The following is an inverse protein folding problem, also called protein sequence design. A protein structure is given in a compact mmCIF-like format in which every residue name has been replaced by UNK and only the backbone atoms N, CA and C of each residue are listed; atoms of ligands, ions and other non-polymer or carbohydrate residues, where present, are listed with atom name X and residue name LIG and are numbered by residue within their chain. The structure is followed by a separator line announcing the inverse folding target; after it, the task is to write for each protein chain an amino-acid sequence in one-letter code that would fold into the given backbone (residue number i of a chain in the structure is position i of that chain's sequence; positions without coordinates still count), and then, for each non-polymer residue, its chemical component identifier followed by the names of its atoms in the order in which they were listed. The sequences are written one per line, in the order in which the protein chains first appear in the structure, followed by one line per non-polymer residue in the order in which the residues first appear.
data_IF_011945980254
#
_entry.id   IF_011945980254
#
_cell.length_a   1.000
_cell.length_b   1.000
_cell.length_c   1.000
_cell.angle_alpha   90.00
_cell.angle_beta   90.00
_cell.angle_gamma   90.00
#
_symmetry.space_group_name_H-M   'P 1'
#
loop_
_entity.id
_entity.type
_entity.pdbx_description
1 polymer ?
#
# COMPACT_ATOMS: atom_id res chain seq x y z
N UNK A 1 18.23 -14.34 -18.44
CA UNK A 1 17.21 -13.37 -19.06
C UNK A 1 17.91 -13.08 -20.23
N UNK A 2 17.13 -13.26 -21.20
CA UNK A 2 17.51 -12.89 -22.89
C UNK A 2 16.75 -11.77 -23.06
N UNK A 3 17.70 -10.38 -23.79
CA UNK A 3 17.15 -9.09 -24.01
C UNK A 3 16.87 -9.31 -25.95
N UNK A 4 15.55 -8.58 -26.23
CA UNK A 4 15.67 -8.42 -27.44
C UNK A 4 15.21 -6.95 -27.91
N UNK A 5 15.88 -6.35 -28.88
CA UNK A 5 15.34 -5.04 -29.46
C UNK A 5 15.02 -5.14 -30.45
N UNK A 6 13.48 -4.61 -30.42
CA UNK A 6 12.63 -4.49 -31.66
C UNK A 6 13.31 -3.11 -32.37
N UNK A 7 13.18 -3.59 -34.17
CA UNK A 7 14.26 -2.66 -35.04
C UNK A 7 13.33 -1.71 -35.73
N UNK A 8 11.59 -1.74 -35.72
CA UNK A 8 10.67 -0.92 -36.65
C UNK A 8 9.76 -0.51 -35.75
N UNK A 9 9.27 0.50 -36.40
CA UNK A 9 8.51 1.45 -35.48
C UNK A 9 7.19 0.96 -35.11
N UNK A 10 6.30 0.47 -36.12
CA UNK A 10 5.32 -0.75 -35.95
C UNK A 10 5.75 -1.62 -34.86
N UNK A 11 6.37 -2.48 -34.54
CA UNK A 11 6.82 -3.40 -34.03
C UNK A 11 7.35 -3.09 -32.12
N UNK A 12 8.07 -1.45 -32.51
CA UNK A 12 8.33 -0.88 -30.97
C UNK A 12 7.21 -0.44 -30.18
N UNK A 13 6.02 0.19 -31.42
CA UNK A 13 4.84 0.36 -30.74
C UNK A 13 3.79 -0.01 -30.11
N UNK A 14 3.85 -1.68 -30.65
CA UNK A 14 3.23 -2.54 -30.50
C UNK A 14 3.42 -3.59 -28.97
N UNK A 15 5.04 -3.52 -29.06
CA UNK A 15 5.73 -4.29 -27.92
C UNK A 15 5.42 -3.20 -26.46
N UNK A 16 5.58 -1.95 -26.75
CA UNK A 16 5.40 -1.06 -25.62
C UNK A 16 3.98 -0.89 -25.37
N UNK A 17 2.58 -0.70 -25.78
CA UNK A 17 1.65 -0.89 -25.59
C UNK A 17 0.78 -1.96 -25.40
N UNK A 18 0.71 -3.17 -26.12
CA UNK A 18 0.64 -4.53 -25.53
C UNK A 18 1.30 -5.16 -24.88
N UNK A 19 2.70 -5.59 -24.72
CA UNK A 19 3.67 -6.30 -23.98
C UNK A 19 4.09 -5.78 -23.07
N UNK A 20 3.89 -4.33 -22.25
CA UNK A 20 4.17 -3.32 -21.69
C UNK A 20 4.01 -4.21 -20.28
N UNK A 21 4.68 -3.96 -19.07
CA UNK A 21 4.60 -4.05 -18.00
C UNK A 21 3.76 -3.54 -17.02
N UNK A 22 3.15 -2.75 -17.51
CA UNK A 22 2.11 -1.98 -16.74
C UNK A 22 0.64 -2.50 -17.46
N UNK A 23 0.48 -3.41 -18.65
CA UNK A 23 -0.78 -3.59 -18.93
C UNK A 23 -0.67 -4.99 -19.11
N UNK A 24 0.28 -5.32 -18.32
CA UNK A 24 0.25 -6.95 -17.85
C UNK A 24 0.51 -7.44 -16.51
N UNK A 25 0.04 -6.24 -15.44
CA UNK A 25 -0.03 -6.53 -14.68
C UNK A 25 -1.23 -7.60 -13.99
N UNK A 26 -1.97 -8.49 -14.38
CA UNK A 26 -2.74 -9.41 -14.20
C UNK A 26 -2.97 -10.97 -15.52
N UNK A 27 -2.88 -11.61 -14.41
CA UNK A 27 -2.65 -13.06 -15.45
C UNK A 27 -3.97 -13.33 -16.06
N UNK A 28 -3.75 -13.67 -17.54
CA UNK A 28 -5.30 -13.64 -18.66
C UNK A 28 -5.80 -15.18 -18.11
N UNK A 29 -5.30 -15.59 -17.10
CA UNK A 29 -5.67 -17.13 -16.97
C UNK A 29 -7.12 -16.77 -15.32
N UNK A 30 -6.76 -15.80 -14.99
CA UNK A 30 -8.10 -15.74 -13.72
C UNK A 30 -8.17 -14.29 -13.18
N UNK A 31 -7.64 -13.47 -13.93
CA UNK A 31 -7.47 -11.89 -13.85
C UNK A 31 -7.00 -11.62 -12.02
N UNK A 32 -5.94 -12.16 -11.92
CA UNK A 32 -5.85 -12.11 -10.26
C UNK A 32 -4.12 -11.20 -10.92
N UNK A 33 -3.92 -10.19 -10.13
CA UNK A 33 -2.76 -9.75 -10.04
C UNK A 33 -1.32 -10.70 -10.09
N UNK A 34 -0.44 -10.79 -11.05
CA UNK A 34 0.75 -11.61 -11.43
C UNK A 34 1.81 -10.83 -10.52
N UNK A 35 2.11 -9.34 -10.71
CA UNK A 35 3.12 -8.54 -10.15
C UNK A 35 2.53 -7.85 -9.29
N UNK A 36 3.09 -8.23 -7.67
CA UNK A 36 2.53 -7.56 -6.60
C UNK A 36 3.81 -7.77 -5.95
N UNK A 37 3.45 -7.21 -4.75
CA UNK A 37 5.09 -7.54 -3.58
C UNK A 37 5.25 -8.86 -2.99
N UNK A 38 6.41 -8.89 -3.44
CA UNK A 38 7.13 -10.33 -2.96
C UNK A 38 7.74 -10.25 -1.32
N UNK A 39 7.81 -11.36 -0.89
CA UNK A 39 8.64 -11.62 0.43
C UNK A 39 8.77 -10.48 1.30
N UNK A 40 9.95 -9.56 1.07
CA UNK A 40 10.67 -8.68 1.74
C UNK A 40 9.79 -7.39 2.00
N UNK A 41 9.42 -7.07 0.86
CA UNK A 41 8.34 -6.26 0.95
C UNK A 41 6.83 -6.42 1.67
N UNK A 42 6.40 -7.33 1.60
CA UNK A 42 5.35 -8.14 2.28
C UNK A 42 5.79 -7.99 4.08
N UNK A 43 6.58 -8.58 4.20
CA UNK A 43 7.65 -8.23 5.51
C UNK A 43 7.69 -7.21 6.13
N UNK A 44 8.60 -6.49 5.35
CA UNK A 44 7.97 -4.74 6.03
C UNK A 44 6.88 -3.57 5.76
N UNK A 45 5.98 -3.95 5.21
CA UNK A 45 4.56 -3.47 5.33
C UNK A 45 3.93 -4.27 5.99
N UNK A 46 3.96 -5.22 6.82
CA UNK A 46 3.27 -6.28 7.70
C UNK A 46 3.78 -5.40 9.20
N UNK A 47 5.41 -5.34 9.59
CA UNK A 47 6.26 -4.54 10.51
C UNK A 47 5.77 -3.18 10.49
N UNK A 48 5.91 -2.52 9.40
CA UNK A 48 5.51 -0.94 9.69
C UNK A 48 3.67 -1.08 9.73
N UNK A 49 2.79 -1.47 9.45
CA UNK A 49 1.72 -1.16 9.85
C UNK A 49 1.10 -1.93 10.80
N UNK A 50 1.91 -3.08 11.88
CA UNK A 50 1.57 -3.12 12.77
C UNK A 50 1.09 -2.13 14.25
N UNK A 51 -0.27 -2.20 14.96
CA UNK A 51 -0.56 -1.16 15.75
C UNK A 51 0.17 -0.59 17.23
N UNK A 52 1.64 -1.56 16.87
CA UNK A 52 2.47 -0.46 17.99
C UNK A 52 3.70 0.10 17.33
N UNK A 53 3.47 0.10 16.34
CA UNK A 53 4.66 1.11 15.31
C UNK A 53 4.49 2.50 15.14
N UNK A 54 4.89 3.25 16.18
CA UNK A 54 4.90 4.85 16.38
C UNK A 54 6.26 5.95 15.51
N UNK A 55 5.96 6.75 14.75
CA UNK A 55 7.29 7.40 14.06
C UNK A 55 7.39 8.63 14.69
N UNK A 56 8.04 9.33 15.11
CA UNK A 56 8.64 10.58 15.42
C UNK A 56 9.03 11.36 14.09
N UNK A 57 8.52 12.78 14.10
CA UNK A 57 8.05 13.78 12.61
C UNK A 57 9.66 13.51 11.88
N UNK A 58 10.93 13.24 12.02
CA UNK A 58 11.54 13.48 11.84
C UNK A 58 11.65 11.85 10.93
N UNK A 59 11.51 10.38 11.87
CA UNK A 59 11.72 9.20 10.92
C UNK A 59 10.61 9.17 9.81
N UNK A 60 9.19 9.76 10.21
CA UNK A 60 8.22 9.92 9.11
C UNK A 60 8.37 10.43 8.33
N UNK A 61 8.76 11.85 7.96
CA UNK A 61 9.29 12.47 6.74
C UNK A 61 10.18 12.25 6.34
N UNK A 62 11.59 11.59 6.64
CA UNK A 62 12.88 11.14 6.10
C UNK A 62 12.17 9.25 5.12
N UNK A 63 11.01 8.62 6.19
CA UNK A 63 10.77 7.06 5.24
C UNK A 63 9.72 7.85 4.25
N UNK A 64 8.96 8.86 4.10
CA UNK A 64 7.98 9.29 3.21
C UNK A 64 8.57 9.92 2.11
N UNK A 65 9.98 10.62 2.11
CA UNK A 65 11.33 11.11 1.12
C UNK A 65 11.45 10.43 0.25
N UNK A 66 11.94 9.09 0.96
CA UNK A 66 12.81 7.97 0.28
C UNK A 66 12.01 7.04 -0.38
N UNK A 67 10.52 7.03 -0.27
CA UNK A 67 9.45 6.46 -0.92
C UNK A 67 9.14 6.96 -2.08
N UNK A 68 8.94 8.47 -2.33
CA UNK A 68 8.43 9.01 -3.12
C UNK A 68 9.29 9.87 -3.68
N UNK A 69 10.50 9.88 -3.44
CA UNK A 69 11.48 10.57 -4.33
C UNK A 69 11.54 12.07 -3.96
N UNK A 70 12.66 12.92 -4.35
CA UNK A 70 12.46 14.06 -4.18
C UNK A 70 11.44 15.20 -4.68
N UNK A 71 11.19 14.96 -6.05
CA UNK A 71 10.41 15.50 -7.12
C UNK A 71 8.70 15.30 -5.99
N UNK A 72 8.18 14.60 -5.79
CA UNK A 72 6.76 13.74 -5.19
C UNK A 72 6.94 14.91 -4.17
N UNK A 73 5.97 15.98 -3.92
CA UNK A 73 5.34 16.98 -3.12
C UNK A 73 4.47 15.81 -2.37
N UNK A 74 4.28 15.72 -0.67
CA UNK A 74 3.28 15.16 -0.16
C UNK A 74 2.86 16.14 1.01
N UNK A 75 1.89 15.90 1.40
CA UNK A 75 1.13 16.64 2.60
C UNK A 75 1.40 15.79 3.90
N UNK A 76 1.99 16.41 4.76
CA UNK A 76 2.29 15.58 5.51
C UNK A 76 0.99 15.49 6.88
N UNK A 77 0.51 14.42 7.41
CA UNK A 77 -1.14 14.00 7.79
C UNK A 77 -0.54 14.63 9.30
N UNK A 78 -1.60 14.89 10.45
CA UNK A 78 -1.83 15.24 11.26
C UNK A 78 -1.69 13.91 12.14
N UNK A 79 -0.39 14.01 13.23
CA UNK A 79 -0.56 12.73 14.25
C UNK A 79 -1.11 12.37 14.66
N UNK A 80 -1.25 10.96 14.42
CA UNK A 80 -2.26 9.94 15.10
C UNK A 80 -2.01 9.99 17.22
N UNK A 81 -0.79 10.64 17.75
CA UNK A 81 -1.10 10.86 18.75
C UNK A 81 -0.28 12.72 18.72
N UNK A 82 -0.83 13.52 19.87
CA UNK A 82 -0.54 14.85 20.13
C UNK A 82 0.43 14.82 21.25
N UNK A 83 -0.05 14.08 22.52
CA UNK A 83 0.38 13.94 23.73
C UNK A 83 0.43 12.84 24.06
N UNK A 84 1.58 12.18 25.20
CA UNK A 84 2.70 13.11 25.82
C UNK A 84 3.61 13.84 24.60
N UNK A 85 3.91 12.65 23.40
CA UNK A 85 4.89 13.19 22.28
C UNK A 85 4.05 13.49 20.80
N UNK A 86 4.50 13.88 19.95
CA UNK A 86 3.85 13.77 18.71
C UNK A 86 4.33 12.75 17.73
N UNK A 87 3.51 11.92 17.76
CA UNK A 87 3.55 10.63 17.01
C UNK A 87 2.58 10.02 15.76
N UNK A 88 3.26 9.39 14.99
CA UNK A 88 2.76 8.94 13.78
C UNK A 88 2.56 7.76 13.47
N UNK A 89 1.52 6.98 13.18
CA UNK A 89 1.75 5.53 13.12
C UNK A 89 2.35 5.03 11.52
N UNK A 90 2.57 3.72 11.84
CA UNK A 90 2.98 3.33 10.58
C UNK A 90 1.85 3.18 9.45
N UNK A 91 0.56 2.86 9.89
CA UNK A 91 -0.18 2.89 8.96
C UNK A 91 -0.30 4.12 7.99
N UNK A 92 -0.31 5.39 8.57
CA UNK A 92 -0.24 6.81 8.18
C UNK A 92 1.22 7.35 7.00
N UNK A 93 1.88 5.97 6.96
CA UNK A 93 3.31 6.47 6.05
C UNK A 93 2.15 5.91 4.98
N UNK A 94 1.27 4.65 5.01
CA UNK A 94 1.06 3.91 3.77
C UNK A 94 -0.21 4.99 3.55
N UNK A 95 -0.44 5.77 3.79
CA UNK A 95 -1.91 6.44 3.38
C UNK A 95 -1.43 8.47 2.61
N UNK A 96 0.09 7.88 2.94
CA UNK A 96 1.03 9.09 1.81
C UNK A 96 1.03 8.21 0.59
N UNK A 97 1.78 7.37 1.04
CA UNK A 97 2.19 6.17 -0.15
C UNK A 97 1.05 6.00 -1.13
N UNK A 98 -0.03 6.10 -0.63
CA UNK A 98 -1.36 5.63 -1.72
C UNK A 98 -1.71 6.77 -2.33
N UNK A 99 -1.86 7.93 -1.84
CA UNK A 99 -2.34 9.27 -1.58
C UNK A 99 -1.06 10.67 -1.09
N UNK A 100 0.27 11.02 -1.75
CA UNK A 100 0.97 11.78 -1.16
C UNK A 100 0.05 13.19 -1.17
N UNK A 101 -0.73 13.67 -2.14
CA UNK A 101 -1.25 14.95 -1.39
C UNK A 101 -2.53 14.97 -1.81
N UNK A 102 -3.26 15.81 -1.71
CA UNK A 102 -4.90 16.28 -1.98
C UNK A 102 -4.89 16.34 -3.47
N UNK A 103 -3.92 16.92 -4.32
CA UNK A 103 -4.11 17.21 -5.43
C UNK A 103 -4.10 15.61 -6.19
N UNK A 104 -3.75 14.83 -5.75
CA UNK A 104 -3.58 13.22 -6.64
C UNK A 104 -5.16 12.33 -6.13
N UNK A 105 -5.18 12.07 -7.75
CA UNK A 105 -7.10 11.80 -7.75
C UNK A 105 -7.13 10.54 -6.89
N UNK A 106 -6.18 9.82 -6.92
CA UNK A 106 -6.56 8.18 -6.28
C UNK A 106 -6.95 7.99 -4.86
N UNK A 107 -8.22 7.88 -4.85
CA UNK A 107 -9.27 7.61 -3.73
C UNK A 107 -9.81 5.93 -3.92
N UNK A 108 -9.31 5.32 -3.22
CA UNK A 108 -9.23 3.74 -2.93
C UNK A 108 -10.32 3.48 -1.56
N UNK A 109 -11.37 2.88 -1.81
CA UNK A 109 -11.93 1.99 -0.79
C UNK A 109 -11.88 0.35 -0.78
N UNK A 110 -11.52 -0.18 0.10
CA UNK A 110 -11.14 -1.69 0.18
C UNK A 110 -11.24 -2.11 1.69
N UNK A 111 -11.97 -3.37 1.46
CA UNK A 111 -11.84 -4.06 2.87
C UNK A 111 -11.51 -5.50 2.88
N UNK A 112 -10.53 -5.83 3.20
CA UNK A 112 -10.17 -7.27 2.85
C UNK A 112 -9.55 -7.81 4.28
N UNK A 113 -9.83 -9.65 4.27
CA UNK A 113 -9.24 -10.05 5.14
C UNK A 113 -7.38 -10.32 4.62
N UNK A 114 -7.12 -10.19 6.20
CA UNK A 114 -5.66 -10.60 6.60
C UNK A 114 -5.78 -11.90 6.51
N UNK A 115 -4.36 -12.76 6.17
CA UNK A 115 -4.53 -14.23 6.92
C UNK A 115 -5.08 -14.57 7.35
N UNK A 116 -4.53 -14.15 8.83
CA UNK A 116 -4.77 -14.77 9.96
C UNK A 116 -6.19 -14.61 10.81
N UNK A 117 -7.51 -13.69 9.63
CA UNK A 117 -8.32 -13.43 10.12
C UNK A 117 -9.02 -14.71 9.97
N UNK A 118 -10.26 -14.55 11.62
CA UNK A 118 -11.15 -15.29 11.83
C UNK A 118 -12.62 -14.73 12.15
N UNK A 119 -13.63 -15.36 11.12
CA UNK A 119 -14.89 -14.61 11.38
C UNK A 119 -15.17 -14.81 13.17
N UNK A 120 -15.97 -13.70 13.02
CA UNK A 120 -16.13 -13.76 14.88
C UNK A 120 -17.50 -14.67 14.97
N UNK A 121 -17.45 -14.80 15.90
CA UNK A 121 -18.73 -15.96 16.30
C UNK A 121 -19.95 -14.97 17.05
N UNK A 122 -19.76 -14.33 17.78
CA UNK A 122 -20.43 -13.32 18.40
C UNK A 122 -21.08 -12.23 17.92
N UNK A 123 -20.78 -12.26 16.51
CA UNK A 123 -21.67 -11.04 15.87
C UNK A 123 -20.86 -9.93 15.67
N UNK A 124 -19.48 -9.91 16.41
CA UNK A 124 -19.06 -8.31 16.65
C UNK A 124 -19.34 -8.11 15.15
N UNK A 125 -18.84 -6.35 14.89
CA UNK A 125 -17.95 -6.09 13.60
C UNK A 125 -16.58 -6.45 13.28
N UNK A 126 -16.20 -6.96 12.22
CA UNK A 126 -14.98 -7.36 11.58
C UNK A 126 -13.91 -6.98 12.10
N UNK A 127 -13.58 -5.12 11.83
CA UNK A 127 -12.59 -4.41 12.08
C UNK A 127 -12.37 -4.18 13.87
N UNK A 128 -13.58 -5.05 15.24
CA UNK A 128 -13.09 -4.99 15.58
C UNK A 128 -12.11 -6.42 16.34
N UNK A 129 -11.95 -6.74 15.22
CA UNK A 129 -10.64 -7.95 15.54
C UNK A 129 -9.77 -7.94 16.22
N UNK A 130 -9.30 -8.79 17.37
CA UNK A 130 -8.14 -8.36 18.55
C UNK A 130 -6.71 -8.08 17.70
N UNK A 131 -6.55 -9.07 16.75
CA UNK A 131 -4.96 -9.61 16.22
C UNK A 131 -4.91 -7.92 14.75
N UNK A 132 -5.97 -7.33 14.69
CA UNK A 132 -5.90 -6.30 13.46
C UNK A 132 -6.00 -7.03 12.33
N UNK A 133 -6.57 -8.07 11.93
CA UNK A 133 -7.11 -9.24 11.18
C UNK A 133 -7.95 -8.46 9.95
N UNK A 134 -8.31 -7.67 9.98
CA UNK A 134 -9.19 -6.85 9.25
C UNK A 134 -8.68 -5.45 8.69
N UNK A 135 -8.50 -5.43 6.96
CA UNK A 135 -7.86 -4.04 6.95
C UNK A 135 -9.64 -3.49 6.13
N UNK A 136 -9.57 -2.23 6.37
CA UNK A 136 -10.45 -1.24 5.61
C UNK A 136 -9.45 0.35 5.28
N UNK A 137 -9.23 0.42 4.06
CA UNK A 137 -8.94 1.68 3.28
C UNK A 137 -10.24 2.15 3.04
N UNK A 138 -10.42 3.51 3.81
CA UNK A 138 -11.62 4.47 3.15
C UNK A 138 -10.92 5.93 2.70
N UNK A 139 -11.13 6.38 0.77
CA UNK A 139 -10.68 7.31 1.03
C UNK A 139 -8.71 7.46 0.40
N UNK A 140 -8.60 6.27 0.84
CA UNK A 140 -6.75 6.50 0.44
C UNK A 140 -6.44 6.52 1.85
N UNK A 141 -7.26 6.22 3.17
CA UNK A 141 -6.69 6.48 4.16
C UNK A 141 -6.85 4.56 4.91
N UNK A 142 -6.12 4.03 5.12
CA UNK A 142 -5.92 3.04 6.35
C UNK A 142 -6.54 3.36 7.79
N UNK A 143 -7.94 2.74 8.04
CA UNK A 143 -8.48 2.53 9.43
C UNK A 143 -8.14 1.57 10.33
N UNK A 144 -8.19 0.78 9.62
CA UNK A 144 -7.41 -0.96 10.60
C UNK A 144 -7.13 -1.84 9.94
N UNK A 145 -6.21 -2.77 10.57
CA UNK A 145 -5.93 -3.98 9.56
C UNK A 145 -4.39 -4.00 9.61
N UNK A 146 -3.58 -4.34 8.85
CA UNK A 146 -1.95 -4.77 8.69
C UNK A 146 -2.27 -4.61 6.56
N UNK A 147 -1.13 -4.41 6.34
CA UNK A 147 -0.82 -4.89 4.99
C UNK A 147 -0.13 -6.24 5.09
N UNK A 148 -0.75 -7.25 4.41
CA UNK A 148 -0.18 -8.73 4.66
C UNK A 148 -0.29 -9.31 2.93
N UNK A 149 0.12 -10.31 2.56
CA UNK A 149 -0.17 -11.26 1.42
C UNK A 149 -1.75 -11.26 0.85
N UNK A 150 -2.29 -11.25 1.36
CA UNK A 150 -4.12 -11.05 1.12
C UNK A 150 -4.53 -9.59 0.51
N UNK A 151 -3.75 -8.42 0.95
CA UNK A 151 -4.33 -6.97 0.49
C UNK A 151 -3.61 -6.64 -0.59
#
# INVERSE_FOLDING_TARGET
MNLHVPQTEEARAEAMELMGVKNNLATPRNGEPIIAATQDFISCAYLMTIKDRFLDRRSFSQLCAHMLGLDTKFDLPPPAILKPQVLWTGKQVFNVLIRPNKADPVLVNVDAACRPFKQPKDGSPKDLDPNDGWLVIRNSEIMCGVMDKST
#
